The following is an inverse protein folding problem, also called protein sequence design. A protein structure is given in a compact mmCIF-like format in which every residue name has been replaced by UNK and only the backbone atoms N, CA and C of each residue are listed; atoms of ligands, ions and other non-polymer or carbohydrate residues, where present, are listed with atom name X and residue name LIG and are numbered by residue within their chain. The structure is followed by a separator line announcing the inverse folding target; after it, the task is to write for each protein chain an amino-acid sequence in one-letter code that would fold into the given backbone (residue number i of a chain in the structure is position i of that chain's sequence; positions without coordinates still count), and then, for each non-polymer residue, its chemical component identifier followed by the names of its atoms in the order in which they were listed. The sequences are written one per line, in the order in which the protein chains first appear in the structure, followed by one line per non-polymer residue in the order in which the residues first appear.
data_IF_445561964059
#
_entry.id   IF_445561964059
#
_cell.length_a   1.000
_cell.length_b   1.000
_cell.length_c   1.000
_cell.angle_alpha   90.00
_cell.angle_beta   90.00
_cell.angle_gamma   90.00
#
_symmetry.space_group_name_H-M   'P 1'
#
loop_
_entity.id
_entity.type
_entity.pdbx_description
1 polymer ?
#
# COMPACT_ATOMS: atom_id res chain seq x y z
N UNK A 1 -15.55 22.29 -2.46
CA UNK A 1 -14.90 23.21 -3.47
C UNK A 1 -14.71 22.64 -4.48
N UNK A 2 -14.74 23.42 -5.87
CA UNK A 2 -15.35 23.66 -7.02
C UNK A 2 -13.79 22.95 -7.55
N UNK A 3 -13.80 21.36 -8.71
CA UNK A 3 -12.83 21.34 -9.25
C UNK A 3 -11.24 21.60 -9.87
N UNK A 4 -12.16 23.64 -9.85
CA UNK A 4 -11.24 24.29 -10.89
C UNK A 4 -10.33 25.12 -9.81
N UNK A 5 -10.33 25.43 -8.23
CA UNK A 5 -9.65 26.37 -7.57
C UNK A 5 -8.57 25.17 -7.13
N UNK A 6 -8.28 24.39 -7.53
CA UNK A 6 -6.75 23.56 -7.18
C UNK A 6 -6.21 24.31 -8.21
N UNK A 7 -4.39 24.01 -8.01
CA UNK A 7 -3.17 24.25 -9.14
C UNK A 7 -3.25 22.93 -9.65
N UNK A 8 -3.90 21.97 -9.56
CA UNK A 8 -4.05 20.34 -9.95
C UNK A 8 -4.27 20.29 -11.66
N UNK A 9 -4.82 20.99 -12.37
CA UNK A 9 -5.14 21.03 -13.68
C UNK A 9 -4.62 22.05 -14.69
N UNK A 10 -4.05 22.76 -13.94
CA UNK A 10 -2.73 23.88 -15.00
C UNK A 10 -1.56 24.30 -14.86
N UNK A 11 -1.60 23.45 -13.92
CA UNK A 11 0.59 23.89 -13.75
C UNK A 11 0.70 22.68 -15.09
N UNK A 12 1.64 23.57 -15.60
CA UNK A 12 3.10 22.48 -16.62
C UNK A 12 4.20 21.99 -15.83
N UNK A 13 4.74 22.84 -15.64
CA UNK A 13 6.05 22.59 -15.09
C UNK A 13 5.80 22.37 -13.17
N UNK A 14 6.74 21.78 -12.81
CA UNK A 14 6.83 21.84 -10.84
C UNK A 14 8.21 21.65 -11.07
N UNK A 15 9.20 22.75 -10.12
CA UNK A 15 10.95 22.39 -10.34
C UNK A 15 11.63 21.86 -11.94
N UNK A 16 12.08 21.16 -11.89
CA UNK A 16 12.78 20.54 -12.85
C UNK A 16 11.87 19.24 -13.73
N UNK A 17 10.80 19.48 -13.64
CA UNK A 17 9.71 18.36 -14.24
C UNK A 17 8.73 19.09 -14.85
N UNK A 18 8.75 18.68 -15.92
CA UNK A 18 7.40 18.93 -16.96
C UNK A 18 6.14 18.06 -16.72
N UNK A 19 5.15 18.50 -16.36
CA UNK A 19 3.89 17.90 -16.45
C UNK A 19 2.88 17.72 -16.80
N UNK A 20 2.98 15.94 -17.37
CA UNK A 20 1.97 15.80 -18.49
C UNK A 20 0.68 15.73 -18.07
N UNK A 21 0.14 14.30 -18.80
CA UNK A 21 -1.46 14.16 -18.84
C UNK A 21 -1.87 13.53 -17.03
N UNK A 22 -3.15 13.58 -17.09
CA UNK A 22 -3.63 12.87 -15.70
C UNK A 22 -3.19 11.89 -16.19
N UNK A 23 -2.77 10.64 -15.36
CA UNK A 23 -2.81 9.37 -14.88
C UNK A 23 -3.78 8.65 -14.18
N UNK A 24 -4.13 9.14 -13.28
CA UNK A 24 -5.16 8.67 -11.85
C UNK A 24 -5.65 9.93 -11.52
N UNK A 25 -6.95 9.71 -10.76
CA UNK A 25 -7.83 10.72 -10.00
C UNK A 25 -8.07 10.08 -8.73
N UNK A 26 -7.44 10.35 -7.64
CA UNK A 26 -8.49 9.92 -6.35
C UNK A 26 -9.29 11.11 -5.32
N UNK A 27 -9.83 10.58 -4.72
CA UNK A 27 -10.64 11.59 -3.90
C UNK A 27 -10.01 12.83 -3.32
N UNK A 28 -8.95 12.85 -2.99
CA UNK A 28 -7.84 13.94 -2.33
C UNK A 28 -6.26 14.13 -3.13
N UNK A 29 -6.11 13.72 -4.50
CA UNK A 29 -5.22 13.30 -5.10
C UNK A 29 -5.83 13.27 -6.74
N UNK A 30 -4.60 13.88 -7.21
CA UNK A 30 -3.82 14.14 -8.61
C UNK A 30 -2.69 13.12 -9.21
N UNK A 31 -2.87 11.87 -10.16
CA UNK A 31 -1.75 11.28 -10.51
C UNK A 31 -1.36 12.01 -11.98
N UNK A 32 -0.40 12.77 -12.00
CA UNK A 32 -0.02 13.12 -13.50
C UNK A 32 1.50 12.50 -13.61
N UNK A 33 1.38 12.24 -15.49
CA UNK A 33 3.27 12.12 -15.76
C UNK A 33 3.81 13.19 -15.24
N UNK A 34 5.25 13.04 -15.37
CA UNK A 34 5.99 14.19 -14.87
C UNK A 34 7.59 13.73 -15.82
N UNK A 35 8.16 14.44 -16.64
CA UNK A 35 9.11 14.35 -16.93
C UNK A 35 10.10 14.93 -16.76
N UNK A 36 11.43 14.48 -16.24
CA UNK A 36 12.38 15.24 -15.55
C UNK A 36 13.00 15.65 -16.44
N UNK A 37 13.41 17.12 -16.94
CA UNK A 37 13.81 17.78 -18.16
C UNK A 37 15.42 17.76 -18.47
N UNK A 38 15.97 17.39 -17.80
CA UNK A 38 17.62 16.85 -18.50
C UNK A 38 17.51 15.10 -18.34
N UNK A 39 17.50 14.73 -17.54
CA UNK A 39 17.35 12.96 -17.79
C UNK A 39 16.41 12.59 -18.52
N UNK A 40 15.45 13.14 -18.68
CA UNK A 40 14.39 13.04 -19.67
C UNK A 40 13.07 11.50 -19.29
N UNK A 41 13.55 11.25 -17.98
CA UNK A 41 12.79 10.33 -17.09
C UNK A 41 11.68 10.82 -17.00
N UNK A 42 10.62 9.67 -17.20
CA UNK A 42 9.32 9.63 -17.23
C UNK A 42 9.35 9.30 -15.46
N UNK A 43 8.25 9.54 -14.73
CA UNK A 43 7.66 9.77 -13.40
C UNK A 43 6.53 9.41 -13.50
N UNK A 44 5.46 8.78 -12.39
CA UNK A 44 4.56 10.01 -12.11
C UNK A 44 4.56 10.50 -10.97
N UNK A 45 3.76 11.81 -11.28
CA UNK A 45 3.84 12.68 -9.73
C UNK A 45 2.39 12.63 -9.33
N UNK A 46 1.94 12.35 -7.95
CA UNK A 46 0.86 12.34 -7.26
C UNK A 46 1.00 13.40 -5.78
N UNK A 47 -0.13 14.46 -6.52
CA UNK A 47 0.15 15.76 -5.97
C UNK A 47 -1.23 15.72 -4.52
N UNK A 48 -0.38 16.33 -3.36
CA UNK A 48 -0.75 16.10 -2.02
C UNK A 48 -1.24 17.27 -1.41
N UNK A 49 -2.12 17.51 -0.35
CA UNK A 49 -2.12 18.63 0.64
C UNK A 49 -1.08 18.82 1.10
N UNK A 50 -0.09 19.91 1.78
CA UNK A 50 1.27 20.26 2.54
C UNK A 50 0.47 20.08 4.17
N UNK A 51 1.34 19.96 4.72
CA UNK A 51 0.96 20.17 5.94
C UNK A 51 0.67 21.12 7.02
N UNK A 52 1.62 22.17 6.22
CA UNK A 52 1.26 23.39 6.65
C UNK A 52 1.32 24.37 5.05
N UNK A 53 0.50 25.12 5.24
CA UNK A 53 0.50 26.68 4.58
C UNK A 53 0.70 27.87 5.30
N UNK A 54 1.81 28.61 5.17
CA UNK A 54 2.27 29.39 5.54
C UNK A 54 1.08 30.78 5.27
N UNK A 55 0.85 31.10 6.62
CA UNK A 55 -0.26 32.40 6.59
C UNK A 55 -2.13 31.70 6.85
N UNK A 56 -2.40 30.35 6.34
CA UNK A 56 -3.72 29.94 6.27
C UNK A 56 -4.11 29.42 7.70
N UNK A 57 -5.11 29.59 8.21
CA UNK A 57 -5.34 28.78 9.11
C UNK A 57 -5.91 27.58 8.39
N UNK A 58 -5.45 26.01 9.26
CA UNK A 58 -6.38 24.94 9.15
C UNK A 58 -7.34 24.46 9.71
N UNK A 59 -7.92 24.25 8.65
CA UNK A 59 -9.27 23.14 9.24
C UNK A 59 -8.94 21.78 9.54
N UNK A 60 -9.92 21.61 10.75
CA UNK A 60 -9.43 19.78 11.25
C UNK A 60 -9.68 19.02 9.77
N UNK A 61 -9.89 19.10 8.73
CA UNK A 61 -10.37 18.17 7.51
C UNK A 61 -9.23 18.63 6.81
N UNK A 62 -8.60 19.84 5.86
CA UNK A 62 -7.62 19.85 5.65
C UNK A 62 -6.22 19.14 6.31
N UNK A 63 -6.14 19.35 7.44
CA UNK A 63 -5.36 18.88 9.01
C UNK A 63 -4.92 17.48 8.45
N UNK A 64 -6.40 16.62 9.09
CA UNK A 64 -6.74 14.87 8.47
C UNK A 64 -6.02 14.74 7.19
N UNK A 65 -6.74 15.16 6.17
CA UNK A 65 -6.00 15.16 4.92
C UNK A 65 -4.07 15.07 4.59
N UNK A 66 -3.76 16.16 5.08
CA UNK A 66 -2.53 16.24 5.26
C UNK A 66 -1.39 14.99 6.03
N UNK A 67 -2.24 14.84 7.04
CA UNK A 67 -1.77 13.84 7.83
C UNK A 67 -1.38 12.52 7.02
N UNK A 68 -2.47 12.21 6.57
CA UNK A 68 -2.76 10.96 5.72
C UNK A 68 -2.10 11.20 4.46
N UNK A 69 -1.40 12.18 3.91
CA UNK A 69 -0.54 12.34 2.48
C UNK A 69 1.02 12.30 3.20
N UNK A 70 1.26 13.07 4.70
CA UNK A 70 2.71 12.95 4.82
C UNK A 70 2.80 11.16 5.43
N UNK A 71 2.06 10.83 6.27
CA UNK A 71 1.72 9.30 6.59
C UNK A 71 2.37 8.26 5.35
N UNK A 72 1.37 8.13 4.04
CA UNK A 72 1.97 8.01 2.53
C UNK A 72 3.39 7.83 2.00
N UNK A 73 4.21 9.55 2.72
CA UNK A 73 5.10 9.39 2.19
C UNK A 73 6.22 8.44 3.22
N UNK A 74 6.19 8.69 4.53
CA UNK A 74 6.63 8.49 5.47
C UNK A 74 6.74 6.71 5.63
N UNK A 75 5.62 6.12 4.97
CA UNK A 75 5.51 5.00 4.68
C UNK A 75 6.66 4.48 3.33
N UNK A 76 6.47 4.95 2.31
CA UNK A 76 7.05 4.63 0.95
C UNK A 76 8.78 5.03 0.95
N UNK A 77 9.29 5.93 1.91
CA UNK A 77 10.63 6.28 2.20
C UNK A 77 10.85 5.02 3.11
N UNK A 78 10.28 4.35 4.03
CA UNK A 78 10.68 3.46 4.50
C UNK A 78 10.63 2.05 4.24
N UNK A 79 9.56 2.09 3.31
CA UNK A 79 9.89 0.50 2.60
C UNK A 79 10.56 0.81 0.91
N UNK A 80 11.39 2.02 0.95
CA UNK A 80 12.43 2.02 -0.11
C UNK A 80 13.73 2.01 0.62
N UNK A 81 13.99 2.18 1.67
CA UNK A 81 15.03 2.05 2.67
C UNK A 81 14.75 0.62 3.10
N UNK A 82 13.67 -0.23 3.34
CA UNK A 82 14.02 -1.33 3.64
C UNK A 82 14.32 -2.37 2.61
N UNK A 83 13.80 -1.94 1.23
CA UNK A 83 14.05 -2.96 -0.11
C UNK A 83 13.07 -3.91 -0.41
N UNK A 84 11.65 -3.28 0.19
CA UNK A 84 10.36 -4.13 0.06
C UNK A 84 10.25 -3.99 -1.72
N UNK A 85 9.76 -4.74 -2.01
CA UNK A 85 9.78 -5.23 -3.27
C UNK A 85 8.24 -4.93 -3.38
N UNK A 86 7.60 -5.14 -5.05
CA UNK A 86 6.71 -5.10 -5.09
C UNK A 86 5.40 -3.98 -4.76
N UNK A 87 6.15 -2.66 -4.17
CA UNK A 87 5.38 -1.36 -3.65
C UNK A 87 6.08 -0.33 -4.74
N UNK A 88 5.05 0.38 -4.95
CA UNK A 88 5.72 1.54 -5.76
C UNK A 88 7.05 2.44 -5.21
N UNK A 89 7.91 2.93 -5.76
CA UNK A 89 9.19 3.22 -5.43
C UNK A 89 8.89 4.94 -5.61
N UNK A 90 9.43 5.36 -4.40
CA UNK A 90 9.73 6.79 -4.11
C UNK A 90 10.67 7.32 -5.31
N UNK A 91 10.78 8.24 -5.74
CA UNK A 91 11.83 8.93 -6.81
C UNK A 91 12.45 10.30 -5.72
N UNK A 92 11.04 11.01 -5.12
CA UNK A 92 11.67 11.90 -4.50
C UNK A 92 10.32 12.85 -4.24
N UNK A 93 10.13 14.24 -3.43
CA UNK A 93 9.40 15.18 -3.23
C UNK A 93 9.93 16.18 -3.29
N UNK A 94 8.53 17.46 -3.32
CA UNK A 94 9.04 19.09 -3.60
C UNK A 94 7.76 19.51 -2.71
N UNK A 95 8.22 20.46 -2.14
CA UNK A 95 6.59 21.32 -1.36
C UNK A 95 6.69 22.66 -1.84
N UNK A 96 5.53 23.06 -3.00
CA UNK A 96 5.52 24.03 -3.16
C UNK A 96 4.02 24.75 -3.34
N UNK A 97 4.06 25.82 -2.61
CA UNK A 97 2.82 26.80 -2.73
C UNK A 97 1.52 26.12 -2.00
N UNK A 98 1.54 25.10 -0.82
CA UNK A 98 1.16 24.07 0.35
C UNK A 98 1.03 23.33 -0.48
N UNK A 99 1.15 22.76 -1.34
CA UNK A 99 1.39 21.48 -1.87
C UNK A 99 2.49 20.37 -2.17
N UNK A 100 2.25 19.04 -1.59
CA UNK A 100 3.87 18.20 -1.53
C UNK A 100 2.99 17.28 -2.99
N UNK A 101 4.41 17.59 -3.80
CA UNK A 101 4.53 16.21 -5.22
C UNK A 101 5.26 15.70 -4.63
N UNK A 102 4.86 14.65 -5.16
CA UNK A 102 5.18 13.10 -5.01
C UNK A 102 5.67 12.38 -6.47
N UNK A 103 7.20 12.39 -6.71
CA UNK A 103 7.49 11.47 -7.84
C UNK A 103 7.69 10.26 -7.24
N UNK A 104 7.04 9.60 -8.08
CA UNK A 104 7.58 7.51 -8.10
C UNK A 104 7.63 7.58 -9.50
N UNK A 105 8.44 6.12 -9.46
CA UNK A 105 8.62 5.05 -10.85
C UNK A 105 7.14 5.25 -11.17
N UNK A 106 6.94 5.30 -12.75
CA UNK A 106 6.03 5.09 -13.70
C UNK A 106 6.10 3.48 -13.96
N UNK A 107 5.09 2.99 -14.23
CA UNK A 107 4.81 1.52 -13.99
C UNK A 107 3.78 1.70 -15.41
N UNK A 108 3.58 0.54 -16.07
CA UNK A 108 3.08 -0.02 -17.57
C UNK A 108 1.61 0.22 -17.63
N UNK A 109 0.92 0.04 -16.59
CA UNK A 109 -0.42 0.34 -15.86
C UNK A 109 -1.29 -0.18 -14.85
N UNK A 110 -2.23 -0.19 -14.30
CA UNK A 110 -3.10 -0.47 -13.39
C UNK A 110 -3.97 -1.87 -13.93
N UNK A 111 -4.47 -3.07 -12.87
CA UNK A 111 -5.20 -4.04 -13.75
C UNK A 111 -6.54 -3.71 -14.05
N UNK A 112 -7.57 -2.22 -13.02
CA UNK A 112 -9.01 -2.22 -13.58
C UNK A 112 -8.83 -1.74 -15.29
N UNK A 113 -7.94 -1.26 -15.80
CA UNK A 113 -8.12 -0.65 -16.98
C UNK A 113 -7.73 -2.20 -18.20
N UNK A 114 -6.90 -2.92 -17.62
CA UNK A 114 -5.45 -3.42 -18.43
C UNK A 114 -5.96 -5.19 -17.95
N UNK A 115 -7.31 -5.53 -18.21
CA UNK A 115 -7.49 -6.70 -17.49
C UNK A 115 -7.05 -8.15 -18.11
N UNK A 116 -6.40 -8.33 -18.90
CA UNK A 116 -6.21 -9.42 -19.94
C UNK A 116 -4.49 -9.38 -19.56
N UNK A 117 -4.03 -8.43 -18.95
CA UNK A 117 -2.85 -8.48 -18.68
C UNK A 117 -2.01 -10.13 -17.77
N UNK A 118 -3.20 -10.43 -16.57
CA UNK A 118 -2.44 -11.82 -16.10
C UNK A 118 -3.91 -12.31 -15.91
N UNK A 119 -3.70 -13.68 -17.02
CA UNK A 119 -4.55 -14.79 -17.41
C UNK A 119 -3.60 -15.81 -17.21
N UNK A 120 -4.66 -17.37 -17.28
CA UNK A 120 -3.92 -18.53 -17.37
C UNK A 120 -3.04 -18.64 -16.60
N UNK A 121 -1.76 -19.46 -16.89
CA UNK A 121 -0.14 -19.95 -15.82
C UNK A 121 0.01 -18.93 -15.08
N UNK A 122 -0.16 -17.36 -15.60
CA UNK A 122 0.16 -16.24 -14.89
C UNK A 122 -0.27 -15.89 -13.86
N UNK A 123 -1.54 -16.16 -13.43
CA UNK A 123 -2.03 -15.61 -12.40
C UNK A 123 -1.77 -16.53 -10.87
N UNK A 124 -1.78 -17.68 -10.85
CA UNK A 124 -0.46 -18.23 -9.94
C UNK A 124 0.61 -17.27 -8.99
N UNK A 125 1.70 -17.35 -10.26
CA UNK A 125 3.14 -16.49 -9.79
C UNK A 125 2.50 -15.19 -9.55
N UNK A 126 2.03 -14.26 -9.98
CA UNK A 126 1.46 -13.13 -10.24
C UNK A 126 0.71 -12.77 -8.75
N UNK A 127 -0.06 -13.64 -8.24
CA UNK A 127 -0.97 -13.71 -7.03
C UNK A 127 0.51 -14.01 -5.78
N UNK A 128 0.53 -14.80 -5.95
CA UNK A 128 1.83 -15.13 -5.06
C UNK A 128 2.98 -14.48 -4.56
N UNK A 129 3.10 -13.62 -5.54
CA UNK A 129 3.88 -12.42 -5.85
C UNK A 129 3.78 -11.18 -4.75
N UNK A 130 2.29 -10.95 -5.17
CA UNK A 130 1.23 -9.62 -4.68
C UNK A 130 1.26 -9.90 -3.12
N UNK A 131 0.62 -11.24 -2.83
CA UNK A 131 0.53 -12.27 -1.42
C UNK A 131 2.08 -11.83 -0.70
N UNK A 132 3.09 -12.26 -0.91
CA UNK A 132 4.49 -12.21 -0.67
C UNK A 132 4.76 -10.22 -0.05
N UNK A 133 4.42 -9.30 -1.24
CA UNK A 133 4.42 -8.20 -0.49
C UNK A 133 3.48 -7.86 0.33
N UNK A 134 2.49 -8.00 0.60
CA UNK A 134 1.12 -7.75 1.83
C UNK A 134 1.89 -8.26 3.22
N UNK A 135 2.25 -9.72 2.93
CA UNK A 135 2.82 -10.47 4.32
C UNK A 135 3.98 -9.65 4.79
N UNK A 136 4.72 -8.73 3.42
CA UNK A 136 6.14 -7.60 4.19
C UNK A 136 4.88 -6.78 5.00
N UNK A 137 4.21 -6.01 4.51
CA UNK A 137 3.82 -4.86 5.32
C UNK A 137 2.87 -5.42 6.40
N UNK A 138 2.39 -6.75 6.68
CA UNK A 138 2.04 -7.18 7.47
C UNK A 138 2.70 -7.33 8.45
N UNK A 139 4.22 -7.35 8.42
CA UNK A 139 5.08 -8.00 9.62
C UNK A 139 5.67 -6.77 10.22
N UNK A 140 5.53 -5.74 9.37
CA UNK A 140 5.73 -4.63 9.58
C UNK A 140 4.66 -3.60 10.45
N UNK A 141 3.75 -4.03 10.43
CA UNK A 141 2.54 -3.72 11.25
C UNK A 141 1.65 -3.06 9.92
N UNK A 142 1.75 -2.75 9.19
CA UNK A 142 1.28 -1.80 8.34
C UNK A 142 -0.31 -2.68 7.09
N UNK A 143 -1.16 -2.29 7.28
CA UNK A 143 -2.44 -2.70 6.73
C UNK A 143 -2.78 -1.38 4.97
N UNK A 144 -2.34 -1.70 4.03
CA UNK A 144 -3.01 -0.72 3.00
C UNK A 144 -4.33 -0.34 2.93
N UNK A 145 -5.56 -1.71 3.44
CA UNK A 145 -6.99 -0.81 3.39
C UNK A 145 -7.42 -0.24 2.38
N UNK A 146 -6.90 -0.55 1.26
CA UNK A 146 -7.64 -0.26 -0.32
C UNK A 146 -7.13 -0.74 -1.22
N UNK A 147 -6.85 -2.54 -1.28
CA UNK A 147 -6.27 -3.22 -2.25
C UNK A 147 -7.64 -3.56 -3.15
N UNK A 148 -7.43 -2.83 -4.57
CA UNK A 148 -8.11 -2.82 -5.42
C UNK A 148 -7.32 -3.46 -6.80
N UNK A 149 -7.84 -3.33 -7.73
CA UNK A 149 -7.55 -3.52 -9.28
C UNK A 149 -6.73 -2.43 -9.50
N UNK A 150 -7.42 -0.72 -9.22
CA UNK A 150 -6.85 -0.21 -9.52
C UNK A 150 -5.37 0.59 -8.59
N UNK A 151 -4.95 -0.19 -7.75
CA UNK A 151 -4.11 0.34 -6.65
C UNK A 151 -3.27 -0.89 -7.31
N UNK A 152 -3.16 -1.96 -7.85
CA UNK A 152 -2.48 -2.52 -8.18
C UNK A 152 -1.82 -2.67 -9.66
N UNK A 153 -0.94 -1.96 -9.56
CA UNK A 153 -0.21 -1.99 -11.09
C UNK A 153 0.84 -2.74 -11.47
N UNK A 154 1.26 -2.91 -12.53
CA UNK A 154 2.39 -3.99 -12.88
C UNK A 154 3.41 -3.30 -13.88
N UNK A 155 4.89 -4.25 -14.07
CA UNK A 155 5.51 -4.20 -15.27
C UNK A 155 6.25 -5.58 -15.54
N UNK A 156 6.48 -5.64 -16.48
CA UNK A 156 6.73 -6.74 -17.38
C UNK A 156 8.68 -6.61 -16.97
N UNK A 157 8.89 -8.11 -16.61
CA UNK A 157 10.60 -8.13 -16.63
C UNK A 157 10.43 -9.75 -17.31
N UNK A 158 11.36 -9.67 -17.60
CA UNK A 158 12.44 -11.13 -17.90
C UNK A 158 11.16 -12.45 -18.49
N UNK A 159 10.03 -11.23 -18.67
CA UNK A 159 8.55 -12.31 -19.73
C UNK A 159 7.72 -12.44 -18.54
N UNK A 160 7.75 -12.06 -17.19
CA UNK A 160 7.08 -12.43 -15.98
C UNK A 160 6.31 -10.91 -15.73
N UNK A 161 5.23 -10.56 -15.46
CA UNK A 161 4.16 -9.91 -14.93
C UNK A 161 4.72 -9.69 -13.60
N UNK A 162 5.04 -9.05 -13.06
CA UNK A 162 5.07 -8.49 -11.69
C UNK A 162 4.15 -7.55 -10.83
N UNK A 163 3.52 -7.36 -9.96
CA UNK A 163 2.75 -6.80 -9.25
C UNK A 163 3.60 -5.75 -8.74
N UNK A 164 2.90 -4.27 -8.49
CA UNK A 164 3.41 -3.33 -8.04
C UNK A 164 1.65 -2.23 -7.06
N UNK A 165 1.99 -2.23 -5.87
CA UNK A 165 0.97 -1.90 -4.51
C UNK A 165 1.07 -0.86 -4.58
N UNK A 166 0.72 0.38 -4.85
CA UNK A 166 0.45 2.06 -5.23
C UNK A 166 -0.68 2.27 -4.02
N UNK A 167 -0.67 3.38 -3.82
CA UNK A 167 -1.83 4.55 -3.24
C UNK A 167 -2.27 3.94 -2.20
N UNK A 168 -1.11 4.39 -0.94
CA UNK A 168 -0.89 4.19 0.69
C UNK A 168 -1.70 4.84 1.15
N UNK A 169 -3.02 5.68 0.54
CA UNK A 169 -3.60 6.99 1.29
C UNK A 169 -4.87 6.60 2.49
N UNK A 170 -4.49 5.50 2.05
CA UNK A 170 -5.96 4.64 3.32
C UNK A 170 -5.01 3.86 4.23
N UNK A 171 -3.79 3.84 4.12
CA UNK A 171 -3.06 2.67 4.69
C UNK A 171 -2.75 3.01 6.91
N UNK A 172 -2.84 1.45 7.43
CA UNK A 172 -2.84 1.78 9.16
C UNK A 172 -1.45 1.40 9.56
N UNK A 173 -1.50 2.16 10.55
CA UNK A 173 -0.21 1.95 11.01
C UNK A 173 -0.07 1.39 12.47
N UNK A 174 -0.04 0.03 12.72
CA UNK A 174 -0.13 -0.89 13.70
C UNK A 174 1.11 -1.48 14.47
N UNK A 175 1.98 -1.17 14.57
CA UNK A 175 2.96 -1.91 15.29
C UNK A 175 3.06 -2.54 16.29
N UNK A 176 1.88 -2.70 17.13
CA UNK A 176 1.53 -3.30 17.99
C UNK A 176 0.62 -4.61 17.60
N UNK A 177 0.24 -4.34 16.87
CA UNK A 177 -1.44 -4.96 16.09
C UNK A 177 -2.79 -4.04 16.30
N UNK A 178 -3.60 -4.72 16.70
CA UNK A 178 -4.88 -4.37 17.35
C UNK A 178 -5.97 -3.96 16.49
N UNK A 179 -7.54 -3.45 16.32
CA UNK A 179 -8.38 -3.35 15.38
C UNK A 179 -8.33 -1.93 15.08
N UNK A 180 -9.28 -1.73 13.67
CA UNK A 180 -8.88 -0.12 13.07
C UNK A 180 -10.29 -0.31 13.25
N UNK A 181 -10.98 0.95 12.78
CA UNK A 181 -12.53 1.59 12.74
C UNK A 181 -12.24 2.18 11.02
N UNK A 182 -11.66 2.03 9.86
CA UNK A 182 -11.60 2.67 8.49
C UNK A 182 -12.67 2.93 7.82
N UNK A 183 -13.01 4.27 7.25
CA UNK A 183 -14.10 4.80 6.46
C UNK A 183 -13.56 4.57 5.39
N UNK A 184 -12.82 4.30 4.78
CA UNK A 184 -11.72 4.46 3.46
C UNK A 184 -12.29 2.96 2.55
N UNK A 185 -11.55 3.27 1.28
CA UNK A 185 -11.63 1.69 0.97
C UNK A 185 -12.52 1.89 -0.42
N UNK A 186 -13.03 0.82 -1.12
CA UNK A 186 -14.02 0.29 -1.57
C UNK A 186 -14.85 -0.49 -1.63
N UNK A 187 -16.34 -0.30 -1.59
CA UNK A 187 -16.94 -1.45 -1.19
C UNK A 187 -17.01 -2.92 -1.46
N UNK A 188 -17.27 -2.95 -3.05
CA UNK A 188 -16.41 -4.33 -3.51
C UNK A 188 -15.29 -5.20 -3.63
N UNK A 189 -14.66 -4.67 -2.58
CA UNK A 189 -13.40 -5.25 -2.09
C UNK A 189 -13.55 -5.52 -0.37
N UNK A 190 -14.14 -4.46 0.47
CA UNK A 190 -15.06 -4.64 1.65
C UNK A 190 -15.12 -6.11 2.43
N UNK A 191 -14.15 -6.16 3.40
CA UNK A 191 -15.03 -7.59 4.06
C UNK A 191 -16.18 -7.43 5.26
N UNK A 192 -17.05 -8.34 5.69
CA UNK A 192 -18.22 -8.39 6.43
C UNK A 192 -17.96 -7.47 7.28
N UNK A 193 -16.83 -7.44 8.11
CA UNK A 193 -16.46 -6.92 9.30
C UNK A 193 -16.11 -5.38 9.05
N UNK A 194 -15.85 -5.15 8.20
CA UNK A 194 -15.09 -3.52 7.67
C UNK A 194 -16.64 -3.20 7.06
N UNK A 195 -17.68 -3.58 5.96
CA UNK A 195 -18.91 -2.68 6.06
C UNK A 195 -19.99 -3.04 7.00
N UNK A 196 -19.95 -3.30 7.56
CA UNK A 196 -20.67 -3.82 9.31
C UNK A 196 -20.33 -2.19 9.90
N UNK A 197 -19.11 -1.70 9.82
CA UNK A 197 -19.07 -0.76 10.28
C UNK A 197 -18.39 -0.53 11.87
N UNK A 198 -17.47 -2.03 11.95
CA UNK A 198 -17.55 -2.28 13.34
C UNK A 198 -15.69 -1.82 13.42
N UNK A 199 -15.09 -2.14 14.75
CA UNK A 199 -13.87 -2.33 14.79
C UNK A 199 -13.43 -3.98 14.11
N UNK A 200 -12.16 -4.03 13.34
CA UNK A 200 -11.68 -5.00 12.55
C UNK A 200 -10.78 -4.93 13.12
N UNK A 201 -9.79 -6.09 12.74
CA UNK A 201 -8.53 -6.69 12.62
C UNK A 201 -8.34 -6.35 10.69
N UNK A 202 -7.48 -5.43 10.11
CA UNK A 202 -7.17 -4.80 9.03
C UNK A 202 -6.46 -5.86 8.27
N UNK A 203 -5.85 -6.86 8.95
CA UNK A 203 -4.89 -7.74 8.24
C UNK A 203 -5.64 -9.11 7.82
N UNK A 204 -6.33 -9.32 8.55
CA UNK A 204 -7.76 -10.31 7.80
C UNK A 204 -8.12 -9.63 7.47
N UNK A 205 -9.11 -8.43 7.22
CA UNK A 205 -9.50 -8.03 6.10
C UNK A 205 -9.09 -7.37 4.66
N UNK A 206 -7.95 -7.49 4.87
CA UNK A 206 -6.97 -7.45 3.30
C UNK A 206 -7.04 -8.88 2.75
N UNK A 207 -7.23 -9.96 3.76
CA UNK A 207 -7.20 -11.32 2.79
C UNK A 207 -8.11 -11.35 2.22
N UNK A 208 -9.45 -10.85 2.35
CA UNK A 208 -10.84 -10.85 1.84
C UNK A 208 -10.83 -10.21 0.64
N UNK A 209 -9.75 -8.89 0.59
CA UNK A 209 -9.54 -7.56 -0.40
C UNK A 209 -9.48 -9.05 -1.46
N UNK A 210 -7.82 -9.50 -1.36
CA UNK A 210 -6.79 -10.43 -1.59
C UNK A 210 -8.23 -11.54 -2.58
N UNK A 211 -8.55 -12.23 -1.57
CA UNK A 211 -9.62 -12.88 -2.19
C UNK A 211 -10.71 -12.59 -3.71
N UNK A 212 -11.15 -11.44 -3.36
CA UNK A 212 -12.21 -10.49 -4.22
C UNK A 212 -11.40 -10.55 -5.58
N UNK A 213 -9.74 -10.13 -5.25
CA UNK A 213 -8.74 -9.67 -6.83
C UNK A 213 -8.31 -11.35 -6.89
N UNK A 214 -8.40 -12.16 -6.13
CA UNK A 214 -8.23 -13.57 -7.09
C UNK A 214 -9.70 -13.86 -7.54
N UNK A 215 -10.39 -14.02 -7.57
CA UNK A 215 -11.84 -14.40 -8.09
C UNK A 215 -12.17 -13.34 -9.62
N UNK A 216 -11.58 -12.11 -9.47
CA UNK A 216 -11.25 -11.17 -10.65
C UNK A 216 -10.13 -11.56 -11.39
N UNK A 217 -8.82 -12.17 -11.32
CA UNK A 217 -8.05 -12.81 -11.78
C UNK A 217 -8.48 -14.12 -12.63
N UNK A 218 -9.09 -14.72 -12.49
CA UNK A 218 -10.08 -16.06 -12.62
C UNK A 218 -10.95 -15.85 -13.34
N UNK A 219 -11.19 -14.40 -13.63
CA UNK A 219 -12.72 -13.91 -14.62
C UNK A 219 -13.86 -14.78 -13.71
N UNK A 220 -13.86 -15.10 -12.29
CA UNK A 220 -15.43 -15.47 -11.25
C UNK A 220 -15.93 -13.89 -11.13
N UNK A 221 -17.03 -14.21 -11.02
CA UNK A 221 -18.17 -13.26 -10.61
C UNK A 221 -17.84 -13.01 -9.13
N UNK A 222 -18.23 -11.62 -8.65
CA UNK A 222 -17.78 -11.24 -7.15
C UNK A 222 -19.04 -11.85 -6.82
N UNK A 223 -18.95 -12.90 -5.71
CA UNK A 223 -19.59 -13.93 -4.98
C UNK A 223 -20.95 -13.58 -4.51
N UNK A 224 -20.76 -11.95 -4.20
CA UNK A 224 -22.15 -11.10 -3.71
C UNK A 224 -22.70 -10.13 -4.60
N UNK A 225 -22.52 -10.36 -5.66
CA UNK A 225 -23.33 -9.29 -6.82
C UNK A 225 -24.12 -10.50 -7.27
N UNK A 226 -25.15 -9.68 -6.58
CA UNK A 226 -26.83 -10.56 -7.59
C UNK A 226 -27.36 -9.41 -8.71
N UNK A 227 -27.19 -10.30 -10.03
CA UNK A 227 -27.26 -9.83 -10.98
C UNK A 227 -26.55 -8.35 -11.61
N UNK A 228 -26.94 -8.15 -13.14
CA UNK A 228 -26.10 -7.10 -13.62
C UNK A 228 -26.31 -5.97 -13.06
N UNK A 229 -26.66 -5.27 -12.30
CA UNK A 229 -26.99 -4.01 -11.67
C UNK A 229 -27.25 -4.33 -9.95
N UNK A 230 -26.06 -3.95 -9.10
CA UNK A 230 -26.02 -3.97 -8.06
C UNK A 230 -25.66 -3.00 -7.25
N UNK A 231 -26.24 -2.25 -6.53
CA UNK A 231 -25.52 -1.09 -5.99
C UNK A 231 -24.91 -0.97 -4.65
N UNK A 232 -24.12 -0.04 -4.25
CA UNK A 232 -22.73 -0.63 -3.37
C UNK A 232 -23.82 -1.02 -1.71
N UNK A 233 -24.97 -0.38 -1.25
CA UNK A 233 -25.93 -1.24 -0.35
C UNK A 233 -26.31 -2.06 -0.50
N UNK A 234 -27.00 -2.60 -1.56
CA UNK A 234 -27.31 -3.86 -1.44
C UNK A 234 -26.13 -4.70 -1.66
N UNK A 235 -25.13 -4.22 -2.32
CA UNK A 235 -23.91 -5.49 -1.89
C UNK A 235 -23.66 -5.63 -1.04
N UNK A 236 -23.27 -4.35 0.14
CA UNK A 236 -23.16 -4.32 1.54
C UNK A 236 -23.94 -5.12 2.21
N UNK A 237 -25.07 -5.19 2.01
CA UNK A 237 -26.25 -6.17 2.49
C UNK A 237 -26.37 -7.33 2.06
N UNK A 238 -25.55 -8.01 0.86
CA UNK A 238 -25.41 -9.06 0.33
C UNK A 238 -24.24 -9.82 1.27
N UNK A 239 -23.15 -9.08 1.43
CA UNK A 239 -21.97 -9.55 1.89
C UNK A 239 -21.98 -9.87 3.63
N UNK A 240 -22.87 -8.99 4.45
CA UNK A 240 -23.53 -9.11 5.65
C UNK A 240 -24.39 -9.99 6.17
N UNK A 241 -25.40 -10.31 5.29
CA UNK A 241 -26.48 -11.39 5.27
C UNK A 241 -26.77 -12.34 4.02
N UNK A 242 -26.58 -12.25 3.35
CA UNK A 242 -26.57 -12.86 2.10
C UNK A 242 -25.48 -14.31 1.90
N UNK A 243 -25.85 -15.02 1.26
CA UNK A 243 -25.27 -16.42 0.81
C UNK A 243 -24.30 -16.05 -0.55
N UNK A 244 -22.91 -16.23 -0.64
CA UNK A 244 -22.20 -16.76 -2.00
C UNK A 244 -22.58 -17.11 -2.86
N UNK A 245 -22.69 -16.53 -4.02
CA UNK A 245 -22.94 -17.81 -5.17
C UNK A 245 -21.64 -18.14 -6.19
N UNK A 246 -21.51 -19.12 -6.24
CA UNK A 246 -20.47 -19.58 -6.87
C UNK A 246 -20.44 -20.16 -8.41
N UNK A 247 -20.17 -19.90 -9.69
CA UNK A 247 -19.92 -20.48 -10.84
C UNK A 247 -18.25 -20.83 -11.22
N UNK A 248 -18.08 -21.84 -10.25
CA UNK A 248 -16.89 -22.58 -10.60
C UNK A 248 -16.83 -23.40 -12.04
N UNK A 249 -15.51 -23.52 -13.05
CA UNK A 249 -15.32 -24.63 -13.50
C UNK A 249 -14.64 -26.52 -12.76
N UNK A 250 -14.94 -27.02 -13.62
CA UNK A 250 -15.01 -28.40 -13.24
C UNK A 250 -13.32 -28.02 -12.38
N UNK A 251 -12.17 -27.96 -13.46
CA UNK A 251 -11.29 -27.55 -13.57
C UNK A 251 -10.54 -27.60 -11.98
N UNK A 252 -11.16 -26.08 -11.62
CA UNK A 252 -11.26 -25.23 -10.10
C UNK A 252 -11.55 -26.12 -9.33
N UNK A 253 -12.18 -26.65 -9.50
CA UNK A 253 -13.36 -27.59 -8.08
C UNK A 253 -12.52 -29.01 -7.85
N UNK A 254 -11.55 -29.45 -7.99
CA UNK A 254 -11.08 -30.15 -7.84
C UNK A 254 -10.16 -30.13 -6.01
N UNK A 255 -9.94 -30.81 -5.47
CA UNK A 255 -9.52 -30.83 -4.22
C UNK A 255 -8.21 -30.30 -4.68
N UNK A 256 -7.93 -29.58 -3.26
CA UNK A 256 -6.44 -28.34 -3.76
C UNK A 256 -7.15 -27.43 -4.74
N UNK A 257 -7.77 -27.39 -5.43
CA UNK A 257 -8.15 -26.54 -6.43
C UNK A 257 -7.93 -25.42 -5.84
N UNK A 258 -8.71 -23.83 -6.69
CA UNK A 258 -8.07 -22.55 -6.68
C UNK A 258 -9.87 -21.94 -5.90
N UNK A 259 -10.92 -22.98 -6.03
CA UNK A 259 -12.09 -23.00 -5.21
C UNK A 259 -11.93 -23.11 -3.98
N UNK A 260 -10.80 -23.88 -2.95
CA UNK A 260 -10.63 -24.03 -2.01
C UNK A 260 -9.95 -22.52 -1.11
N UNK A 261 -8.81 -22.25 -2.33
CA UNK A 261 -8.37 -21.08 -1.14
C UNK A 261 -9.16 -19.56 -1.62
N UNK A 262 -10.03 -19.73 -2.63
CA UNK A 262 -10.73 -18.27 -2.33
C UNK A 262 -12.15 -18.45 -1.44
N UNK A 263 -12.33 -19.80 -1.28
CA UNK A 263 -13.69 -20.00 0.05
C UNK A 263 -12.90 -19.86 1.31
N UNK A 264 -11.27 -20.30 1.31
CA UNK A 264 -10.99 -19.60 2.60
C UNK A 264 -10.71 -18.70 2.96
N UNK A 265 -10.10 -18.00 1.97
CA UNK A 265 -9.94 -16.49 2.12
C UNK A 265 -11.52 -15.37 2.22
N UNK A 266 -12.09 -15.64 1.57
CA UNK A 266 -13.31 -15.62 1.79
C UNK A 266 -14.09 -15.91 2.68
N UNK A 267 -13.89 -16.67 3.42
CA UNK A 267 -14.48 -16.89 5.00
C UNK A 267 -15.43 -15.48 5.69
N UNK A 268 -16.46 -15.69 6.24
CA UNK A 268 -17.04 -14.48 6.20
C UNK A 268 -16.95 -14.40 7.97
N UNK A 269 -16.62 -15.32 9.14
CA UNK A 269 -15.85 -15.20 9.88
C UNK A 269 -14.32 -15.07 9.97
N UNK A 270 -13.88 -14.08 10.35
CA UNK A 270 -12.76 -13.74 10.33
C UNK A 270 -11.67 -14.12 10.87
N UNK A 271 -12.09 -14.90 12.03
CA UNK A 271 -10.59 -16.12 12.99
C UNK A 271 -10.93 -17.13 11.92
N UNK A 272 -12.23 -18.02 11.07
CA UNK A 272 -11.86 -19.07 10.67
C UNK A 272 -11.36 -18.68 8.93
N UNK A 273 -11.14 -17.07 8.97
CA UNK A 273 -10.51 -16.63 7.58
C UNK A 273 -9.06 -17.19 7.43
N UNK A 274 -8.63 -17.75 6.17
CA UNK A 274 -7.19 -17.67 6.21
C UNK A 274 -6.01 -16.74 6.03
N UNK A 275 -5.25 -16.91 6.77
CA UNK A 275 -4.03 -16.21 6.67
C UNK A 275 -3.16 -16.23 5.12
N UNK A 276 -2.78 -15.10 5.04
CA UNK A 276 -1.93 -15.28 3.85
C UNK A 276 -0.58 -15.95 3.78
N UNK A 277 -0.06 -16.72 4.94
CA UNK A 277 0.64 -18.00 5.30
C UNK A 277 0.07 -19.09 4.99
N UNK A 278 -1.05 -19.33 5.08
CA UNK A 278 -2.14 -20.10 4.62
C UNK A 278 -2.29 -20.68 2.99
N UNK A 279 -2.82 -19.34 2.60
CA UNK A 279 -2.46 -19.12 1.06
C UNK A 279 -1.13 -19.75 0.68
N UNK A 280 0.04 -19.16 1.35
CA UNK A 280 1.01 -19.74 0.09
C UNK A 280 1.60 -20.66 0.61
N UNK A 281 0.84 -21.45 1.76
CA UNK A 281 1.62 -23.21 1.96
C UNK A 281 0.70 -23.94 1.27
N UNK A 282 -0.38 -23.29 0.67
CA UNK A 282 -1.21 -24.24 0.02
C UNK A 282 -0.61 -25.13 -1.38
N UNK A 283 -0.77 -25.81 -2.04
CA UNK A 283 -0.05 -26.77 -2.72
C UNK A 283 0.37 -25.99 -3.89
N UNK A 284 -1.10 -25.55 -4.63
CA UNK A 284 -1.24 -24.68 -5.28
C UNK A 284 0.04 -22.86 -5.64
N UNK A 285 -0.04 -22.57 -4.04
CA UNK A 285 1.40 -21.63 -4.05
C UNK A 285 2.29 -21.75 -3.70
N UNK A 286 2.50 -23.40 -3.56
CA UNK A 286 4.06 -23.55 -3.36
C UNK A 286 4.68 -23.54 -4.79
N UNK A 287 6.05 -23.30 -4.69
CA UNK A 287 7.24 -23.13 -5.97
C UNK A 287 8.30 -23.46 -5.47
N UNK A 288 8.73 -24.93 -6.07
CA UNK A 288 9.93 -25.34 -5.57
C UNK A 288 11.21 -24.28 -6.33
N UNK A 289 10.87 -23.25 -6.73
CA UNK A 289 12.02 -22.67 -7.27
C UNK A 289 11.83 -20.93 -6.24
N UNK A 290 10.96 -21.06 -5.48
CA UNK A 290 10.83 -20.17 -4.33
C UNK A 290 11.57 -20.55 -3.25
N UNK A 291 13.57 -20.47 -4.20
CA UNK A 291 14.75 -19.95 -3.93
C UNK A 291 14.51 -18.41 -3.22
N UNK A 292 15.22 -17.86 -1.69
CA UNK A 292 14.93 -16.45 -1.38
C UNK A 292 15.18 -15.65 -2.45
N UNK A 293 14.96 -15.40 -3.44
CA UNK A 293 14.88 -13.99 -4.30
C UNK A 293 13.78 -12.83 -3.42
N UNK A 294 12.90 -13.71 -3.13
CA UNK A 294 11.60 -13.16 -2.42
C UNK A 294 11.47 -13.23 -1.03
N UNK A 295 12.36 -14.18 -0.24
CA UNK A 295 12.44 -14.27 0.86
C UNK A 295 12.52 -12.62 1.71
N UNK A 296 11.60 -12.34 1.72
CA UNK A 296 11.34 -11.23 2.99
C UNK A 296 10.90 -11.96 4.75
N UNK A 297 11.78 -12.51 4.75
CA UNK A 297 12.30 -12.56 5.81
C UNK A 297 13.82 -11.65 5.79
N UNK A 298 13.49 -10.39 6.21
CA UNK A 298 13.95 -9.30 6.64
C UNK A 298 15.64 -10.10 6.77
N UNK A 299 16.12 -10.03 4.97
CA UNK A 299 16.92 -10.58 4.74
C UNK A 299 17.89 -11.43 5.62
N UNK A 300 18.03 -13.17 5.85
CA UNK A 300 18.55 -13.90 6.61
C UNK A 300 20.04 -13.58 6.30
N UNK A 301 20.70 -12.85 5.31
CA UNK A 301 21.79 -12.50 5.22
C UNK A 301 22.11 -11.57 5.75
N UNK A 302 21.31 -10.36 5.94
CA UNK A 302 21.49 -9.02 6.46
C UNK A 302 20.08 -9.13 7.55
N UNK A 303 20.29 -9.36 9.13
CA UNK A 303 20.11 -9.08 10.14
C UNK A 303 20.16 -7.46 9.86
N UNK A 304 18.70 -6.87 9.39
CA UNK A 304 18.44 -5.61 9.32
C UNK A 304 19.13 -5.12 10.67
N UNK A 305 20.54 -4.54 11.07
CA UNK A 305 21.27 -4.44 12.12
C UNK A 305 20.86 -3.17 12.63
N UNK A 306 19.65 -3.65 13.62
CA UNK A 306 18.45 -2.54 14.02
C UNK A 306 19.69 -1.49 15.13
N UNK A 307 20.58 -1.93 15.38
CA UNK A 307 22.00 -1.28 16.03
C UNK A 307 22.00 0.16 15.33
N UNK A 308 21.38 1.42 15.71
CA UNK A 308 21.48 2.43 15.18
C UNK A 308 22.83 2.98 15.92
N UNK A 309 23.66 2.63 15.39
CA UNK A 309 25.28 2.90 15.81
C UNK A 309 25.62 4.88 15.83
N UNK A 310 25.37 5.12 14.89
CA UNK A 310 25.26 6.68 14.49
C UNK A 310 23.92 7.47 14.60
N UNK A 311 24.09 8.52 15.12
CA UNK A 311 22.73 9.51 15.29
C UNK A 311 21.65 9.61 14.17
N UNK A 312 20.03 9.19 14.55
CA UNK A 312 19.88 9.64 13.13
C UNK A 312 19.43 10.95 13.16
N UNK A 313 18.98 11.15 11.24
CA UNK A 313 19.33 12.83 10.92
C UNK A 313 17.68 13.42 11.81
N UNK A 314 17.40 14.78 11.87
CA UNK A 314 16.47 15.39 12.75
C UNK A 314 15.41 14.57 11.87
N UNK A 315 15.06 14.72 10.41
CA UNK A 315 13.86 14.21 9.49
C UNK A 315 13.55 12.83 9.91
N UNK A 316 14.89 11.91 10.10
CA UNK A 316 14.37 10.92 10.53
C UNK A 316 13.34 10.86 11.99
N UNK A 317 14.24 11.49 12.58
CA UNK A 317 13.34 11.61 13.86
C UNK A 317 11.90 11.86 14.08
N UNK A 318 12.07 13.17 13.03
CA UNK A 318 10.45 13.72 13.00
C UNK A 318 9.43 12.91 12.05
N UNK A 319 10.20 11.91 11.67
CA UNK A 319 8.93 10.99 10.65
C UNK A 319 8.86 9.95 11.68
N UNK A 320 9.72 9.59 12.48
CA UNK A 320 8.54 8.55 13.50
C UNK A 320 8.27 8.89 14.66
N UNK A 321 8.51 10.12 15.16
CA UNK A 321 7.46 10.87 15.67
C UNK A 321 6.15 10.98 15.66
N UNK A 322 6.26 11.00 13.94
CA UNK A 322 4.78 11.12 13.25
C UNK A 322 3.98 9.95 13.54
N UNK A 323 4.72 8.86 13.08
CA UNK A 323 4.17 7.26 12.94
C UNK A 323 4.21 7.38 14.74
N UNK A 324 4.46 7.03 15.52
CA UNK A 324 4.21 7.26 17.01
C UNK A 324 3.27 8.20 17.56
N UNK A 325 2.75 9.77 16.76
CA UNK A 325 2.09 10.27 17.72
C UNK A 325 0.13 8.85 16.52
N UNK A 326 0.51 8.66 15.20
CA UNK A 326 -0.65 7.65 14.68
C UNK A 326 -0.57 6.18 15.03
N UNK A 327 0.16 5.74 15.64
CA UNK A 327 0.26 4.50 16.24
C UNK A 327 -0.48 4.72 17.71
N UNK A 328 -0.58 6.31 18.29
CA UNK A 328 -1.25 6.04 20.04
C UNK A 328 -2.59 6.77 19.46
N UNK A 329 -2.70 7.67 18.15
CA UNK A 329 -3.81 8.56 17.83
C UNK A 329 -4.24 9.33 18.24
N UNK A 330 -3.38 10.59 18.92
CA UNK A 330 -3.57 11.56 19.51
C UNK A 330 -3.20 11.43 21.15
N UNK A 331 -2.72 10.62 21.95
CA UNK A 331 -2.32 11.13 23.37
C UNK A 331 -1.13 11.50 23.36
N UNK A 332 -0.65 11.89 24.92
CA UNK A 332 0.35 13.35 24.79
C UNK A 332 1.68 12.52 23.99
N UNK A 333 2.03 13.95 24.08
CA UNK A 333 3.25 13.47 22.70
C UNK A 333 4.30 13.06 23.18
N UNK A 334 4.67 11.53 22.75
CA UNK A 334 5.96 11.41 22.78
C UNK A 334 6.90 12.55 22.41
N UNK A 335 7.24 12.86 23.07
CA UNK A 335 8.61 14.19 22.39
C UNK A 335 10.06 13.64 21.76
N UNK A 336 10.95 14.58 21.18
CA UNK A 336 11.59 13.99 20.11
C UNK A 336 12.80 13.07 21.74
N UNK A 337 13.32 13.53 22.88
CA UNK A 337 13.98 12.70 23.78
C UNK A 337 13.56 11.31 24.25
N UNK A 338 12.46 11.08 24.25
CA UNK A 338 12.04 9.56 24.67
C UNK A 338 11.93 8.72 23.89
N UNK A 339 11.68 9.41 22.76
CA UNK A 339 11.96 8.39 21.14
C UNK A 339 13.70 8.35 20.78
N UNK A 340 14.38 9.09 20.86
CA UNK A 340 15.86 8.26 21.56
C UNK A 340 15.99 7.64 21.99
N UNK A 341 15.47 7.82 23.16
CA UNK A 341 15.70 6.77 24.34
C UNK A 341 15.17 5.02 23.89
N UNK A 342 14.55 5.24 22.94
CA UNK A 342 13.65 4.35 22.23
C UNK A 342 14.45 3.60 21.10
N UNK A 343 15.57 5.19 20.31
CA UNK A 343 15.69 4.61 18.76
C UNK A 343 17.40 3.68 19.56
N UNK A 344 17.77 4.24 20.33
CA UNK A 344 18.72 4.15 21.12
C UNK A 344 19.32 2.90 22.45
N UNK A 345 17.96 2.51 22.48
CA UNK A 345 17.81 1.44 24.03
C UNK A 345 17.97 0.35 23.39
N UNK A 346 18.59 -0.55 24.43
CA UNK A 346 18.72 -2.15 24.18
C UNK A 346 17.94 -3.11 23.77
N UNK A 347 16.63 -2.29 24.07
CA UNK A 347 15.45 -3.30 23.74
C UNK A 347 14.93 -3.35 22.55
N UNK A 348 14.69 -4.16 21.58
CA UNK A 348 13.97 -4.20 20.41
C UNK A 348 12.17 -3.00 20.11
N UNK A 349 12.71 -2.26 19.68
CA UNK A 349 11.43 -1.03 19.20
C UNK A 349 11.06 -0.92 18.11
N UNK A 350 9.83 -0.97 17.74
CA UNK A 350 9.82 -0.87 16.25
C UNK A 350 10.14 0.67 16.35
N UNK A 351 10.18 1.63 16.74
CA UNK A 351 10.47 3.09 16.28
C UNK A 351 12.33 2.71 16.12
N UNK A 352 13.25 1.78 16.55
CA UNK A 352 14.46 1.54 16.28
C UNK A 352 14.05 0.50 14.55
N UNK A 353 13.38 -0.07 14.11
CA UNK A 353 13.20 -0.52 13.23
C UNK A 353 13.05 0.52 12.00
N UNK A 354 11.98 1.40 12.30
CA UNK A 354 11.28 2.14 11.06
C UNK A 354 12.59 3.25 11.15
N UNK A 355 13.15 3.64 12.37
CA UNK A 355 14.24 5.19 12.32
C UNK A 355 15.45 4.03 11.43
N UNK A 356 15.79 2.90 11.73
CA UNK A 356 16.63 2.12 10.70
C UNK A 356 16.39 2.40 9.21
N UNK A 357 15.16 1.88 9.01
CA UNK A 357 14.08 2.10 7.76
C UNK A 357 14.56 3.06 7.13
N UNK A 358 14.37 4.17 7.43
CA UNK A 358 14.24 5.90 6.68
C UNK A 358 15.75 5.72 6.79
N UNK A 359 16.88 5.79 7.76
CA UNK A 359 18.13 6.45 7.83
C UNK A 359 18.48 5.77 6.49
N UNK A 360 18.17 3.96 6.22
CA UNK A 360 18.78 3.75 5.15
C UNK A 360 18.17 3.68 3.69
N UNK A 361 16.98 4.95 3.70
CA UNK A 361 16.05 5.80 2.57
C UNK A 361 16.95 7.00 1.74
N UNK A 362 17.48 7.99 3.53
CA UNK A 362 17.84 9.01 3.27
C UNK A 362 19.30 8.76 2.88
N UNK A 363 20.52 7.50 3.39
CA UNK A 363 21.65 6.92 2.85
C UNK A 363 21.60 6.42 1.30
N UNK A 364 20.71 6.04 0.74
CA UNK A 364 20.49 5.73 -0.40
C UNK A 364 20.32 6.92 -1.34
N UNK A 365 19.40 8.03 -1.14
CA UNK A 365 19.18 9.14 -1.74
C UNK A 365 20.61 9.73 -1.89
N UNK A 366 21.64 9.78 -1.23
CA UNK A 366 22.75 11.08 -1.13
C UNK A 366 23.28 10.21 -1.82
N UNK A 367 23.52 8.98 -1.70
CA UNK A 367 24.27 8.06 -3.23
C UNK A 367 24.06 8.27 -4.39
N UNK A 368 22.74 8.36 -4.71
CA UNK A 368 22.05 8.60 -5.87
C UNK A 368 21.86 9.95 -6.58
N UNK A 369 22.02 11.09 -5.61
CA UNK A 369 22.06 12.58 -5.70
C UNK A 369 23.92 12.79 -6.48
N UNK A 370 25.15 11.99 -5.27
CA UNK A 370 26.42 12.35 -5.62
C UNK A 370 26.54 11.33 -7.33
N UNK A 371 26.15 10.09 -7.60
CA UNK A 371 26.19 9.52 -8.92
C UNK A 371 25.34 10.67 -10.13
N UNK A 372 24.55 11.36 -10.14
CA UNK A 372 24.07 11.65 -11.06
C UNK A 372 24.06 13.18 -11.02
N UNK A 373 25.28 13.64 -10.42
CA UNK A 373 26.06 14.79 -10.60
C UNK A 373 27.26 14.36 -11.37
#
# INVERSE_FOLDING_TARGET
MNAWDTPRGRLSRIGEYDLGRTIGRGAYAHVREATHRETRQVLACKILPALHIPGVPLTRDKTLDACEAYKEIVLLKAFGGAGISGVVQLDGMMEEDGWTYVFMKCYEGDLSKNRDTVKGAAVIPFFRALLRTVESLHLLGVSHEDIKRGNILFFKESGKVLPILADFGFSQFLPKGGKVKSFGGTVDYSSPEKVADLRYDPFASEVWSLGIILCKLFRYPHPYVKGDRCTSEELKQNILYGKPTWHWSQEHLREGGIAEVIRGMLHRDPDSRWTIQDVLTHPLFLDPHDLPAYDIRVNSRTRLDWNIKKPVSHNVLMDVCFLAQQAGRFRIPQNPQTLEQKIYGRHPHWQQRWASMLTKYELNREVKDWVDM
#
